data_IF_196109099736
#
_entry.id   IF_196109099736
#
_cell.length_a   1.000
_cell.length_b   1.000
_cell.length_c   1.000
_cell.angle_alpha   90.00
_cell.angle_beta   90.00
_cell.angle_gamma   90.00
#
_symmetry.space_group_name_H-M   'P 1'
#
loop_
_entity.id
_entity.type
_entity.pdbx_description
1 polymer ?
#
# COMPACT_ATOMS: atom_id res chain seq x y z
N UNK A 1 -4.11 -10.53 -19.44
CA UNK A 1 -4.53 -10.82 -18.22
C UNK A 1 -3.63 -10.04 -17.62
N UNK A 2 -3.91 -9.52 -16.57
CA UNK A 2 -3.12 -8.99 -15.22
C UNK A 2 -2.87 -10.27 -14.07
N UNK A 3 -2.26 -9.25 -13.43
CA UNK A 3 -1.82 -10.05 -11.87
C UNK A 3 -1.65 -9.45 -11.00
N UNK A 4 -2.04 -8.16 -11.00
CA UNK A 4 -2.26 -7.06 -9.87
C UNK A 4 -3.31 -6.06 -10.06
N UNK A 5 -3.11 -5.47 -9.02
CA UNK A 5 -4.24 -3.78 -8.82
C UNK A 5 -3.66 -2.73 -8.27
N UNK A 6 -4.25 -1.42 -8.85
CA UNK A 6 -3.77 -0.38 -7.94
C UNK A 6 -4.87 -0.09 -7.20
N UNK A 7 -4.78 0.12 -5.45
CA UNK A 7 -6.12 0.52 -5.23
C UNK A 7 -5.71 1.81 -4.75
N UNK A 8 -6.85 2.54 -5.22
CA UNK A 8 -7.24 3.73 -4.76
C UNK A 8 -8.56 4.14 -3.94
N UNK A 9 -8.09 4.50 -2.42
CA UNK A 9 -9.16 4.32 -1.46
C UNK A 9 -10.30 5.74 -1.88
N UNK A 10 -9.85 6.60 -2.08
CA UNK A 10 -11.52 7.53 -2.60
C UNK A 10 -11.54 7.21 -4.39
N UNK A 11 -11.68 6.22 -4.76
CA UNK A 11 -12.13 5.43 -6.32
C UNK A 11 -13.35 4.42 -5.87
N UNK A 12 -12.90 3.77 -5.03
CA UNK A 12 -14.20 3.14 -4.52
C UNK A 12 -15.40 3.56 -3.23
N UNK A 13 -14.31 4.79 -2.30
CA UNK A 13 -15.29 5.99 -1.72
C UNK A 13 -15.13 4.84 -0.22
N UNK A 14 -15.43 4.06 0.41
CA UNK A 14 -15.04 3.53 1.53
C UNK A 14 -14.09 2.63 2.29
N UNK A 15 -13.64 2.75 3.14
CA UNK A 15 -12.84 1.98 3.85
C UNK A 15 -13.09 0.57 3.73
N UNK A 16 -14.13 0.17 3.99
CA UNK A 16 -14.84 -1.59 3.88
C UNK A 16 -14.66 -1.68 2.56
N UNK A 17 -14.88 -1.25 1.53
CA UNK A 17 -15.00 -1.52 0.08
C UNK A 17 -13.54 -1.36 -0.02
N UNK A 18 -12.52 -0.64 0.23
CA UNK A 18 -11.01 -1.06 -0.30
C UNK A 18 -11.06 -2.29 0.50
N UNK A 19 -10.93 -2.40 1.76
CA UNK A 19 -10.55 -3.84 2.04
C UNK A 19 -11.08 -4.96 1.52
N UNK A 20 -12.25 -4.84 1.21
CA UNK A 20 -12.90 -6.03 0.55
C UNK A 20 -12.12 -6.14 -0.68
N UNK A 21 -12.15 -5.25 -1.54
CA UNK A 21 -11.46 -5.22 -2.79
C UNK A 21 -10.00 -6.11 -2.87
N UNK A 22 -9.04 -5.38 -1.39
CA UNK A 22 -7.92 -5.97 -1.58
C UNK A 22 -7.95 -7.74 -1.31
N UNK A 23 -8.64 -7.76 -0.04
CA UNK A 23 -9.22 -9.24 0.27
C UNK A 23 -9.50 -10.26 -0.85
N UNK A 24 -10.51 -9.52 -1.72
CA UNK A 24 -10.92 -10.12 -3.35
C UNK A 24 -9.56 -10.47 -4.09
N UNK A 25 -8.77 -9.46 -4.28
CA UNK A 25 -7.72 -9.56 -5.43
C UNK A 25 -6.37 -10.68 -4.96
N UNK A 26 -6.22 -10.67 -3.26
CA UNK A 26 -5.47 -11.47 -2.66
C UNK A 26 -5.95 -12.98 -2.60
N UNK A 27 -7.26 -13.21 -2.72
CA UNK A 27 -7.48 -14.28 -3.00
C UNK A 27 -7.14 -15.15 -4.34
N UNK A 28 -7.55 -14.22 -5.48
CA UNK A 28 -7.42 -14.47 -6.77
C UNK A 28 -5.97 -14.35 -6.81
N UNK A 29 -4.92 -14.17 -6.23
CA UNK A 29 -3.37 -14.51 -6.79
C UNK A 29 -3.18 -13.03 -6.55
N UNK A 30 -4.14 -11.78 -7.01
CA UNK A 30 -2.94 -10.79 -7.52
C UNK A 30 -2.40 -9.90 -6.13
N UNK A 31 -1.51 -9.36 -6.42
CA UNK A 31 -0.66 -8.61 -5.19
C UNK A 31 -1.50 -7.00 -5.56
N UNK A 32 -1.83 -6.24 -4.88
CA UNK A 32 -2.92 -4.91 -4.11
C UNK A 32 -1.49 -4.10 -4.27
N UNK A 33 -1.20 -3.06 -5.20
CA UNK A 33 -0.34 -2.01 -4.55
C UNK A 33 -1.31 -0.50 -4.12
N UNK A 34 -0.95 -0.61 -2.65
CA UNK A 34 -1.89 0.88 -2.17
C UNK A 34 -1.41 1.96 -2.66
N UNK A 35 -2.60 2.72 -3.32
CA UNK A 35 -2.32 4.19 -4.16
C UNK A 35 -2.25 5.85 -3.63
N UNK A 36 -1.45 6.50 -4.12
CA UNK A 36 -2.07 8.07 -3.87
C UNK A 36 -2.87 8.39 -5.01
N UNK A 37 -2.85 9.94 -4.93
CA UNK A 37 -3.96 10.50 -5.82
C UNK A 37 -2.66 11.31 -6.63
N UNK A 38 -3.34 12.01 -7.92
CA UNK A 38 -2.40 12.96 -8.37
C UNK A 38 -2.28 14.78 -7.52
N UNK A 39 -3.59 14.93 -7.13
CA UNK A 39 -3.55 15.63 -5.68
C UNK A 39 -3.63 15.01 -4.92
N UNK A 40 -3.16 15.52 -3.46
CA UNK A 40 -2.89 15.00 -2.66
C UNK A 40 -2.47 15.80 -1.42
N UNK A 41 -3.55 15.51 0.00
CA UNK A 41 -2.67 16.08 1.03
C UNK A 41 -1.62 15.53 2.01
N UNK A 42 -1.36 16.20 3.01
CA UNK A 42 -0.62 16.15 3.82
C UNK A 42 -1.07 14.32 4.64
N UNK A 43 -2.11 13.67 4.12
CA UNK A 43 -3.00 12.42 5.10
C UNK A 43 -1.97 11.51 5.30
N UNK A 44 -1.95 10.68 5.80
CA UNK A 44 -0.85 9.37 5.64
C UNK A 44 -1.10 8.14 5.81
N UNK A 45 -2.90 8.10 5.57
CA UNK A 45 -3.83 6.87 5.89
C UNK A 45 -3.51 5.55 4.83
N UNK A 46 -3.21 5.91 4.00
CA UNK A 46 -2.65 4.60 2.90
C UNK A 46 -1.41 4.05 3.71
N UNK A 47 -0.38 4.70 3.72
CA UNK A 47 0.81 3.68 4.69
C UNK A 47 0.42 2.72 5.46
N UNK A 48 -0.57 3.38 6.26
CA UNK A 48 -1.35 2.12 7.48
C UNK A 48 -1.80 1.33 6.95
N UNK A 49 -2.85 1.94 5.33
CA UNK A 49 -3.43 0.57 4.69
C UNK A 49 -2.56 -0.41 4.49
N UNK A 50 -1.79 0.05 3.65
CA UNK A 50 -0.70 -0.44 3.05
C UNK A 50 0.39 -1.68 4.03
N UNK A 51 0.65 -1.12 5.53
CA UNK A 51 0.96 -2.53 6.27
C UNK A 51 -0.44 -3.23 7.45
N UNK A 52 -1.44 -2.79 7.10
CA UNK A 52 -2.52 -3.52 8.21
C UNK A 52 -2.41 -4.46 7.16
N UNK A 53 -2.72 -4.21 5.71
CA UNK A 53 -3.66 -5.13 4.73
C UNK A 53 -2.57 -5.86 4.28
N UNK A 54 -0.75 -5.79 4.72
CA UNK A 54 0.63 -6.77 4.30
C UNK A 54 0.57 -6.46 2.84
N UNK A 55 -0.22 -5.45 1.81
CA UNK A 55 0.36 -5.36 0.29
C UNK A 55 1.52 -5.74 0.22
N UNK A 56 2.48 -5.51 1.34
CA UNK A 56 4.16 -5.55 0.38
C UNK A 56 4.50 -4.85 -0.48
N UNK A 57 3.66 -3.63 -1.44
CA UNK A 57 3.64 -2.60 -2.20
C UNK A 57 2.96 -1.64 -1.99
N UNK A 58 3.59 0.04 -2.07
CA UNK A 58 2.94 1.10 -2.27
C UNK A 58 3.39 1.94 -3.45
N UNK A 59 2.61 2.80 -3.69
CA UNK A 59 2.98 3.97 -5.01
C UNK A 59 2.23 4.77 -3.99
N UNK A 60 3.46 5.91 -3.79
CA UNK A 60 3.09 7.38 -2.88
C UNK A 60 4.06 8.49 -3.82
N UNK A 61 4.63 7.82 -5.10
CA UNK A 61 4.96 8.85 -5.15
C UNK A 61 6.78 9.03 -5.44
N UNK A 62 7.31 10.97 -6.24
CA UNK A 62 8.87 10.50 -6.13
C UNK A 62 8.79 11.04 -4.50
N UNK A 63 10.32 10.73 -3.61
CA UNK A 63 10.49 11.68 -2.42
C UNK A 63 10.68 13.15 -2.62
N UNK A 64 9.69 13.92 -2.78
CA UNK A 64 9.34 15.28 -3.39
C UNK A 64 8.50 15.78 -3.09
N UNK A 65 8.23 16.76 -2.42
CA UNK A 65 6.82 17.35 -1.77
C UNK A 65 6.06 16.81 -0.80
N UNK A 66 5.80 17.59 0.06
CA UNK A 66 5.14 16.94 1.26
C UNK A 66 4.04 16.18 1.40
N UNK A 67 3.17 16.05 0.76
CA UNK A 67 1.96 15.40 0.68
C UNK A 67 2.76 13.87 -0.05
N UNK A 68 3.86 13.80 -0.34
CA UNK A 68 4.34 12.32 -0.56
C UNK A 68 5.10 12.00 0.41
N UNK A 69 6.30 13.20 0.75
CA UNK A 69 6.91 12.60 1.73
C UNK A 69 6.46 12.50 2.88
N UNK A 70 5.03 12.44 3.75
CA UNK A 70 4.62 12.65 4.26
C UNK A 70 3.77 11.01 4.84
N UNK A 71 3.76 10.46 3.40
CA UNK A 71 3.44 8.87 3.90
C UNK A 71 4.56 8.13 3.83
N UNK A 72 5.95 8.18 3.02
CA UNK A 72 7.09 7.57 3.47
C UNK A 72 7.77 7.97 4.89
N UNK A 73 7.49 9.40 5.83
CA UNK A 73 7.85 9.71 7.18
C UNK A 73 6.86 8.66 8.25
N UNK A 74 5.43 8.34 7.55
CA UNK A 74 4.62 7.43 8.08
C UNK A 74 5.02 6.01 8.22
N UNK A 75 5.46 5.45 7.09
CA UNK A 75 6.21 3.74 6.97
C UNK A 75 7.31 4.18 7.75
N UNK A 76 8.35 5.11 8.13
CA UNK A 76 9.38 5.25 8.52
C UNK A 76 8.83 4.82 10.62
N UNK A 77 7.77 6.06 10.62
CA UNK A 77 7.22 5.76 12.33
C UNK A 77 6.63 4.61 12.28
N UNK A 78 5.82 3.83 11.20
CA UNK A 78 5.45 2.44 11.79
C UNK A 78 6.70 1.39 11.86
N UNK A 79 7.68 1.38 11.47
CA UNK A 79 8.46 0.67 11.30
C UNK A 79 9.35 0.84 12.61
N UNK A 80 9.94 2.29 12.90
CA UNK A 80 10.05 2.46 14.38
C UNK A 80 9.42 1.68 15.09
N UNK A 81 7.80 1.66 15.49
CA UNK A 81 7.36 1.09 16.20
C UNK A 81 7.15 -0.60 16.00
N UNK A 82 7.17 -0.70 15.29
CA UNK A 82 6.97 -2.54 14.89
C UNK A 82 8.95 -2.66 15.47
N UNK A 83 9.64 -2.11 15.50
CA UNK A 83 10.78 -2.48 15.96
C UNK A 83 11.23 -3.53 15.06
N UNK A 84 11.99 -4.71 16.34
CA UNK A 84 11.81 -6.12 15.68
C UNK A 84 10.93 -7.06 14.93
N UNK A 85 9.68 -6.33 15.02
CA UNK A 85 8.47 -7.27 14.30
C UNK A 85 8.51 -6.59 12.85
N UNK A 86 9.29 -5.60 12.44
CA UNK A 86 9.44 -4.99 11.26
C UNK A 86 9.69 -6.21 10.08
N UNK A 87 8.73 -6.40 9.09
CA UNK A 87 9.15 -7.35 8.06
C UNK A 87 9.15 -6.23 6.47
N UNK A 88 10.64 -6.43 5.70
CA UNK A 88 10.17 -5.76 4.69
C UNK A 88 10.54 -7.16 3.14
N UNK A 89 9.87 -7.82 2.80
CA UNK A 89 10.23 -8.83 2.14
C UNK A 89 10.88 -8.76 0.62
N UNK A 90 10.73 -7.31 -0.08
CA UNK A 90 11.85 -7.29 -0.89
C UNK A 90 11.01 -7.96 -2.15
N UNK A 91 11.82 -8.40 -2.84
CA UNK A 91 11.40 -9.22 -3.97
C UNK A 91 10.67 -10.39 -3.96
N UNK A 92 10.33 -10.73 -2.70
CA UNK A 92 9.33 -11.58 -1.88
C UNK A 92 7.76 -11.47 -1.94
N UNK A 93 7.84 -9.84 -2.39
CA UNK A 93 6.44 -9.12 -2.29
C UNK A 93 5.67 -9.87 -3.64
N UNK A 94 6.28 -10.17 -4.81
CA UNK A 94 5.90 -9.97 -5.72
C UNK A 94 5.78 -12.11 -6.26
N UNK A 95 4.50 -12.07 -5.18
CA UNK A 95 3.83 -13.95 -4.98
C UNK A 95 3.09 -13.81 -6.04
N UNK A 96 2.70 -13.16 -6.88
CA UNK A 96 1.85 -12.94 -7.99
C UNK A 96 2.93 -13.36 -9.36
N UNK A 97 3.94 -13.39 -9.34
CA UNK A 97 4.93 -14.03 -10.05
C UNK A 97 5.24 -15.39 -10.70
N UNK A 98 5.31 -16.33 -11.29
CA UNK A 98 5.42 -17.84 -11.82
C UNK A 98 7.10 -17.76 -11.97
N UNK A 99 8.04 -18.37 -11.39
CA UNK A 99 9.66 -19.18 -11.71
C UNK A 99 9.15 -19.59 -12.93
#
# INVERSE_FOLDING_TARGET
VCNSILIKVNQIGTLTETLDTIEMARRAGYTCVISHRSGETEDATIADIAVATGSGQIKSGAPARTDRVAKYNQLLRIEEELDTFAIYRGIKTFYNLKK
#
